data_IF_830939350026
#
_entry.id   IF_830939350026
#
_cell.length_a   1.000
_cell.length_b   1.000
_cell.length_c   1.000
_cell.angle_alpha   90.00
_cell.angle_beta   90.00
_cell.angle_gamma   90.00
#
_symmetry.space_group_name_H-M   'P 1'
#
loop_
_entity.id
_entity.type
_entity.pdbx_description
1 polymer ?
#
# COMPACT_ATOMS: atom_id res chain seq x y z
N UNK A 1 -20.58 -4.78 -10.10
CA UNK A 1 -20.17 -6.15 -9.66
C UNK A 1 -19.48 -6.18 -8.07
N UNK A 2 -19.47 -6.10 -6.93
CA UNK A 2 -18.93 -5.92 -6.36
C UNK A 2 -18.08 -6.89 -5.83
N UNK A 3 -17.00 -6.50 -6.22
CA UNK A 3 -15.56 -7.54 -5.78
C UNK A 3 -14.74 -6.83 -4.90
N UNK A 4 -14.06 -6.09 -3.78
CA UNK A 4 -13.14 -5.78 -3.19
C UNK A 4 -12.15 -6.83 -3.87
N UNK A 5 -12.08 -6.75 -5.00
CA UNK A 5 -10.57 -7.27 -5.39
C UNK A 5 -9.59 -7.27 -4.25
N UNK A 6 -9.57 -8.94 -3.87
CA UNK A 6 -8.71 -8.90 -2.57
C UNK A 6 -7.36 -8.41 -2.99
N UNK A 7 -6.86 -7.43 -3.56
CA UNK A 7 -5.11 -6.86 -3.80
C UNK A 7 -5.78 -5.67 -4.22
N UNK A 8 -6.64 -4.86 -4.05
CA UNK A 8 -7.26 -3.21 -3.95
C UNK A 8 -6.52 -2.44 -3.26
N UNK A 9 -6.54 -1.11 -2.78
CA UNK A 9 -5.90 0.00 -1.99
C UNK A 9 -6.97 -0.48 -0.98
N UNK A 10 -8.06 -1.08 -0.82
CA UNK A 10 -9.03 -0.81 0.66
C UNK A 10 -7.84 -2.18 1.34
N UNK A 11 -8.01 -3.45 0.39
CA UNK A 11 -7.47 -4.62 1.11
C UNK A 11 -6.11 -4.75 1.79
N UNK A 12 -5.30 -3.64 1.08
CA UNK A 12 -4.02 -3.70 1.27
C UNK A 12 -4.09 -2.83 2.39
N UNK A 13 -4.49 -1.74 2.92
CA UNK A 13 -4.73 -0.65 3.58
C UNK A 13 -4.99 -1.76 5.28
N UNK A 14 -6.29 -2.40 4.86
CA UNK A 14 -6.59 -3.48 6.04
C UNK A 14 -5.28 -4.64 6.46
N UNK A 15 -4.84 -5.05 5.56
CA UNK A 15 -3.59 -6.22 5.69
C UNK A 15 -2.62 -5.76 6.43
N UNK A 16 -1.74 -4.14 6.06
CA UNK A 16 -1.33 -3.63 6.77
C UNK A 16 -1.86 -3.57 8.12
N UNK A 17 -2.37 -2.78 8.47
CA UNK A 17 -3.38 -2.57 9.59
C UNK A 17 -3.19 -3.63 10.55
N UNK A 18 -3.79 -5.02 10.00
CA UNK A 18 -3.88 -6.35 11.31
C UNK A 18 -2.11 -6.46 11.49
N UNK A 19 -1.01 -6.43 10.51
CA UNK A 19 0.00 -6.98 10.62
C UNK A 19 1.05 -5.57 11.89
N UNK A 20 0.56 -4.63 11.38
CA UNK A 20 0.94 -3.56 12.30
C UNK A 20 0.08 -3.68 13.60
N UNK A 21 -1.01 -3.71 13.83
CA UNK A 21 -1.40 -3.90 15.27
C UNK A 21 -1.25 -4.87 15.80
N UNK A 22 -0.30 -6.23 15.61
CA UNK A 22 0.02 -7.14 16.11
C UNK A 22 1.61 -6.90 16.44
N UNK A 23 2.00 -5.98 15.95
CA UNK A 23 3.14 -5.38 16.07
C UNK A 23 3.34 -4.20 17.62
N UNK A 24 1.99 -3.82 17.43
CA UNK A 24 1.80 -2.74 18.55
C UNK A 24 2.38 -3.52 19.76
N UNK A 25 1.57 -4.92 19.82
CA UNK A 25 1.80 -5.73 21.49
C UNK A 25 2.87 -6.26 21.49
N UNK A 26 3.97 -6.12 20.87
CA UNK A 26 5.26 -6.56 20.52
C UNK A 26 6.09 -5.52 21.95
N UNK A 27 7.22 -5.98 22.54
CA UNK A 27 7.66 -5.48 23.13
C UNK A 27 9.46 -5.26 22.81
N UNK A 28 9.90 -4.14 22.73
CA UNK A 28 8.92 -2.75 22.85
C UNK A 28 8.06 -2.62 21.63
N UNK A 29 6.80 -1.74 22.04
CA UNK A 29 5.17 -1.73 20.99
C UNK A 29 6.01 -0.80 19.93
N UNK A 30 5.26 -1.33 18.87
CA UNK A 30 5.51 -0.29 17.40
C UNK A 30 4.28 0.48 17.48
N UNK A 31 4.49 1.64 17.13
CA UNK A 31 3.45 2.47 17.73
C UNK A 31 3.16 3.25 16.48
N UNK A 32 2.06 2.90 15.94
CA UNK A 32 2.11 3.65 14.39
C UNK A 32 1.50 5.24 14.65
N UNK A 33 2.40 5.48 13.58
CA UNK A 33 2.20 7.18 13.42
C UNK A 33 1.62 7.60 12.12
N UNK A 34 1.74 6.76 11.58
CA UNK A 34 0.67 7.18 9.48
C UNK A 34 0.96 5.74 8.98
N UNK A 35 -0.15 5.79 8.32
CA UNK A 35 -0.32 4.57 7.24
C UNK A 35 -1.09 5.19 6.33
N UNK A 36 -0.66 4.91 5.26
CA UNK A 36 -2.02 5.46 4.05
C UNK A 36 -1.59 4.97 2.55
N UNK A 37 -2.03 5.23 1.84
CA UNK A 37 -1.67 4.54 0.21
C UNK A 37 -2.12 6.07 -0.33
N UNK A 38 -1.08 6.82 -1.00
CA UNK A 38 -0.84 8.21 -1.48
C UNK A 38 -0.61 8.14 -2.70
N UNK A 39 -1.39 9.07 -3.69
CA UNK A 39 -0.92 9.57 -5.26
C UNK A 39 0.61 10.08 -4.96
N UNK A 40 1.87 9.42 -5.63
CA UNK A 40 3.38 10.00 -5.54
C UNK A 40 3.60 11.07 -6.50
N UNK A 41 2.80 11.55 -6.90
CA UNK A 41 2.50 12.72 -7.51
C UNK A 41 2.66 14.10 -6.67
N UNK A 42 1.26 14.00 -5.85
CA UNK A 42 0.84 14.94 -4.61
C UNK A 42 0.67 15.00 -3.15
N UNK A 43 0.97 13.27 -3.51
CA UNK A 43 1.05 12.62 -1.45
C UNK A 43 -0.41 12.84 -1.03
N UNK A 44 -1.44 12.98 -2.25
CA UNK A 44 -2.50 12.86 -1.38
C UNK A 44 -3.23 11.36 -1.23
N UNK A 45 -4.20 11.22 -0.36
CA UNK A 45 -4.56 9.70 0.20
C UNK A 45 -5.92 9.17 -1.55
N UNK A 46 -5.30 8.10 -1.67
CA UNK A 46 -6.11 7.90 -3.17
C UNK A 46 -7.34 6.74 -2.29
N UNK A 47 -8.16 6.53 -2.96
CA UNK A 47 -9.85 6.25 -2.91
C UNK A 47 -9.58 4.92 -2.53
N UNK A 48 -10.48 3.93 -2.03
CA UNK A 48 -10.74 2.68 -2.33
C UNK A 48 -10.25 2.02 -3.38
N UNK A 49 -10.98 2.31 -4.48
CA UNK A 49 -11.30 1.74 -6.03
C UNK A 49 -10.13 2.19 -6.60
N UNK A 50 -8.95 3.02 -5.87
CA UNK A 50 -8.13 3.43 -7.07
C UNK A 50 -7.35 2.73 -7.77
N UNK A 51 -6.92 3.39 -9.25
CA UNK A 51 -5.84 2.41 -9.99
C UNK A 51 -5.18 3.22 -10.89
N UNK A 52 -4.09 2.52 -10.42
CA UNK A 52 -2.65 3.12 -11.20
C UNK A 52 -1.61 2.56 -10.18
N UNK A 53 -0.79 3.84 -10.12
CA UNK A 53 0.56 3.87 -9.16
C UNK A 53 0.01 4.44 -8.07
N UNK A 54 0.33 3.85 -6.94
CA UNK A 54 0.20 4.44 -5.37
C UNK A 54 1.77 3.90 -4.63
N UNK A 55 1.79 4.84 -2.92
CA UNK A 55 2.46 4.64 -2.15
C UNK A 55 1.95 4.57 -1.49
N UNK A 56 2.28 3.19 -0.49
CA UNK A 56 1.84 2.82 0.86
C UNK A 56 3.37 3.75 1.59
N UNK A 57 2.72 4.18 2.41
CA UNK A 57 3.55 5.18 3.15
C UNK A 57 3.13 4.51 4.39
N UNK A 58 4.38 4.48 5.12
CA UNK A 58 4.27 4.06 7.00
C UNK A 58 5.34 4.60 7.30
N UNK A 59 4.98 5.41 8.65
CA UNK A 59 5.68 6.07 9.83
C UNK A 59 5.33 5.45 11.23
N UNK A 60 6.16 4.72 12.25
CA UNK A 60 6.08 4.00 13.02
C UNK A 60 6.97 4.59 13.99
N UNK A 61 7.19 4.11 15.25
CA UNK A 61 7.88 4.77 16.33
C UNK A 61 7.84 3.36 17.10
N UNK A 62 9.49 2.93 17.54
CA UNK A 62 9.94 1.89 18.22
C UNK A 62 10.78 2.17 20.04
N UNK A 63 9.84 2.73 21.04
CA UNK A 63 10.47 3.78 21.49
C UNK A 63 10.80 5.07 21.40
N UNK A 64 12.06 5.56 21.29
CA UNK A 64 12.32 7.00 20.79
C UNK A 64 12.62 6.61 18.94
N UNK A 65 12.73 5.71 18.22
CA UNK A 65 13.27 5.64 16.94
C UNK A 65 11.95 5.94 16.01
N UNK A 66 12.19 6.57 15.25
CA UNK A 66 10.97 6.86 14.36
C UNK A 66 11.38 6.10 13.23
N UNK A 67 10.93 5.24 12.72
CA UNK A 67 11.07 4.30 11.25
C UNK A 67 9.73 4.66 10.14
N UNK A 68 10.31 4.84 8.83
CA UNK A 68 9.55 4.77 7.86
C UNK A 68 9.87 4.12 7.07
N UNK A 69 8.85 3.57 5.90
CA UNK A 69 8.79 2.95 4.87
C UNK A 69 7.55 3.36 4.00
N UNK A 70 8.00 3.07 2.73
CA UNK A 70 7.52 3.31 1.81
C UNK A 70 7.60 2.59 0.27
N UNK A 71 6.42 1.80 0.15
CA UNK A 71 6.65 0.86 -0.68
C UNK A 71 5.82 1.19 -2.02
N UNK A 72 6.04 1.28 -3.23
CA UNK A 72 5.27 1.36 -4.75
C UNK A 72 4.72 0.15 -4.57
N UNK A 73 3.10 0.62 -5.28
CA UNK A 73 1.97 -0.26 -5.44
C UNK A 73 1.10 0.26 -6.59
N UNK A 74 1.12 -1.01 -7.53
CA UNK A 74 0.49 -0.93 -8.68
C UNK A 74 -0.77 -1.62 -9.23
N UNK A 75 -2.30 -0.49 -8.66
CA UNK A 75 -3.69 -1.17 -8.74
C UNK A 75 -4.57 -1.42 -10.21
N UNK A 76 -4.55 -2.65 -10.43
CA UNK A 76 -5.34 -2.49 -11.87
C UNK A 76 -4.33 -3.62 -12.11
N UNK A 77 -5.15 -4.03 -13.85
CA UNK A 77 -3.83 -5.36 -14.25
C UNK A 77 -2.74 -4.23 -14.68
N UNK A 78 -1.60 -4.81 -15.19
CA UNK A 78 -0.46 -4.01 -15.86
C UNK A 78 -0.92 -5.09 -17.21
N UNK A 79 -0.97 -3.67 -18.22
CA UNK A 79 -1.73 -4.29 -19.51
C UNK A 79 -0.97 -5.47 -19.99
N UNK A 80 -1.55 -6.44 -20.82
CA UNK A 80 -0.58 -7.21 -21.35
C UNK A 80 0.03 -6.64 -22.05
N UNK A 81 1.15 -6.70 -21.89
CA UNK A 81 2.25 -6.42 -22.90
C UNK A 81 2.25 -7.27 -24.38
N UNK A 82 1.76 -6.82 -25.24
CA UNK A 82 1.42 -7.58 -26.41
C UNK A 82 3.22 -8.26 -27.37
N UNK A 83 3.25 -9.37 -27.25
CA UNK A 83 4.35 -9.88 -27.65
C UNK A 83 5.33 -8.68 -28.99
N UNK A 84 5.93 -8.41 -29.31
CA UNK A 84 6.72 -7.77 -30.25
C UNK A 84 6.72 -8.76 -31.19
N UNK A 85 6.52 -9.10 -32.38
CA UNK A 85 6.16 -10.15 -33.28
C UNK A 85 5.45 -10.71 -33.87
N UNK A 86 4.85 -9.85 -34.46
CA UNK A 86 3.50 -10.31 -35.64
C UNK A 86 3.90 -9.38 -36.95
N UNK A 87 5.03 -9.76 -37.80
CA UNK A 87 5.77 -9.17 -38.66
C UNK A 87 5.41 -10.51 -39.30
N UNK A 88 4.61 -10.70 -40.58
CA UNK A 88 4.58 -12.02 -41.56
C UNK A 88 5.79 -11.05 -42.71
#
# INVERSE_FOLDING_TARGET
GTGADAGGPAAVRAAARLVLDDAARLNPPLVLDYLALVDPADFTEVRDEFTGEAVLAVAARVGTTRLIDNLPLTFGSPEPVAPLGAAS
#
